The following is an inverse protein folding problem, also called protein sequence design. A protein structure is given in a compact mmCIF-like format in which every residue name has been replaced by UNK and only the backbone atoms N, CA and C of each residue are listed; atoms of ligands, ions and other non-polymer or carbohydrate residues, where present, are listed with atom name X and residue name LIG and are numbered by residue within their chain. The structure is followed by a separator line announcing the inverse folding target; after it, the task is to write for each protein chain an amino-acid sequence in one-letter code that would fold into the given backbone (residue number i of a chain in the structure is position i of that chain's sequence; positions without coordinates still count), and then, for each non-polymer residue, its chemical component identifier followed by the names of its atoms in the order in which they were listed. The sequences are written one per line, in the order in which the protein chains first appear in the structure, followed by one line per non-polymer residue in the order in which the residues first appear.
data_IF_475518856382
#
_entry.id   IF_475518856382
#
_cell.length_a   1.000
_cell.length_b   1.000
_cell.length_c   1.000
_cell.angle_alpha   90.00
_cell.angle_beta   90.00
_cell.angle_gamma   90.00
#
_symmetry.space_group_name_H-M   'P 1'
#
loop_
_entity.id
_entity.type
_entity.pdbx_description
1 polymer ?
#
# COMPACT_ATOMS: atom_id res chain seq x y z
N UNK A 1 22.14 -8.35 10.14
CA UNK A 1 22.09 -8.34 8.55
C UNK A 1 20.64 -8.82 8.06
N UNK A 2 19.75 -9.47 8.97
CA UNK A 2 18.31 -10.52 8.39
C UNK A 2 17.16 -9.29 8.88
N UNK A 3 17.36 -8.53 9.73
CA UNK A 3 16.39 -7.45 9.85
C UNK A 3 15.09 -6.90 8.56
N UNK A 4 16.53 -6.39 7.71
CA UNK A 4 15.63 -5.59 6.53
C UNK A 4 15.35 -6.34 6.16
N UNK A 5 15.26 -7.80 5.24
CA UNK A 5 15.23 -8.77 4.36
C UNK A 5 14.03 -9.84 4.98
N UNK A 6 13.65 -9.32 6.53
CA UNK A 6 12.78 -10.06 7.06
C UNK A 6 11.49 -8.80 7.05
N UNK A 7 11.53 -7.74 7.34
CA UNK A 7 10.84 -6.72 7.53
C UNK A 7 10.25 -6.56 5.79
N UNK A 8 11.21 -6.31 4.95
CA UNK A 8 10.09 -6.30 3.55
C UNK A 8 9.62 -7.64 3.43
N UNK A 9 10.04 -8.82 3.64
CA UNK A 9 9.37 -10.06 3.20
C UNK A 9 8.04 -10.20 4.04
N UNK A 10 7.62 -9.61 5.34
CA UNK A 10 6.90 -9.29 5.97
C UNK A 10 5.82 -8.44 5.41
N UNK A 11 6.26 -7.27 4.56
CA UNK A 11 5.65 -6.22 3.89
C UNK A 11 4.97 -7.39 2.80
N UNK A 12 6.07 -7.70 1.61
CA UNK A 12 5.05 -8.50 0.83
C UNK A 12 3.99 -9.26 1.23
N UNK A 13 4.15 -10.26 2.69
CA UNK A 13 3.30 -11.08 3.16
C UNK A 13 1.63 -10.34 3.03
N UNK A 14 1.81 -8.89 4.21
CA UNK A 14 0.83 -8.56 4.22
C UNK A 14 0.28 -8.06 2.57
N UNK A 15 0.53 -7.99 1.88
CA UNK A 15 0.29 -7.14 1.05
C UNK A 15 -0.38 -8.16 0.22
N UNK A 16 -0.03 -9.58 -0.17
CA UNK A 16 -0.52 -10.52 -0.49
C UNK A 16 -2.30 -10.76 0.18
N UNK A 17 -2.22 -10.44 1.66
CA UNK A 17 -3.30 -10.70 2.27
C UNK A 17 -4.45 -10.07 2.22
N UNK A 18 -3.76 -8.21 2.04
CA UNK A 18 -4.80 -7.19 1.57
C UNK A 18 -5.44 -7.92 0.64
N UNK A 19 -4.52 -8.29 -0.57
CA UNK A 19 -5.30 -7.97 -2.22
C UNK A 19 -5.81 -9.77 -2.04
N UNK A 20 -5.67 -10.51 -1.17
CA UNK A 20 -6.65 -11.50 -0.88
C UNK A 20 -8.13 -11.05 -0.21
N UNK A 21 -7.85 -10.51 0.78
CA UNK A 21 -9.60 -10.02 1.18
C UNK A 21 -9.98 -8.74 0.23
N UNK A 22 -9.75 -8.11 -0.35
CA UNK A 22 -10.37 -7.02 -1.35
C UNK A 22 -10.75 -8.11 -2.23
N UNK A 23 -10.12 -9.01 -2.92
CA UNK A 23 -10.52 -9.96 -3.93
C UNK A 23 -11.72 -11.11 -3.22
N UNK A 24 -11.37 -10.95 -2.24
CA UNK A 24 -13.11 -11.91 -1.36
C UNK A 24 -14.09 -11.23 -1.34
N UNK A 25 -14.19 -9.76 -1.36
CA UNK A 25 -15.21 -8.68 -1.10
C UNK A 25 -17.00 -9.10 -1.99
N UNK A 26 -17.89 -9.24 -1.72
CA UNK A 26 -19.02 -9.80 -2.25
C UNK A 26 -19.07 -8.74 -3.25
N UNK A 27 -18.71 -8.35 -4.86
CA UNK A 27 -19.61 -7.50 -5.68
C UNK A 27 -21.57 -8.11 -5.48
N UNK A 28 -21.68 -6.96 -5.33
CA UNK A 28 -23.26 -6.43 -5.99
C UNK A 28 -23.52 -7.74 -7.29
N UNK A 29 -24.58 -7.58 -7.33
CA UNK A 29 -25.66 -8.21 -9.02
C UNK A 29 -24.84 -7.77 -10.43
N UNK A 30 -24.74 -6.08 -10.28
CA UNK A 30 -23.90 -5.20 -11.37
C UNK A 30 -22.43 -5.12 -11.63
N UNK A 31 -22.10 -5.43 -12.54
CA UNK A 31 -20.25 -5.29 -13.18
C UNK A 31 -19.86 -3.87 -13.45
N UNK A 32 -20.07 -3.06 -12.31
CA UNK A 32 -19.83 -1.29 -12.88
C UNK A 32 -18.22 -1.64 -13.24
N UNK A 33 -17.65 -0.74 -13.79
CA UNK A 33 -15.71 -0.65 -14.04
C UNK A 33 -15.66 -0.81 -13.20
N UNK A 34 -15.58 0.64 -12.29
CA UNK A 34 -15.35 1.06 -10.87
C UNK A 34 -15.05 -0.61 -10.02
N UNK A 35 -16.40 -1.52 -10.07
CA UNK A 35 -15.90 -2.86 -9.40
C UNK A 35 -14.96 -3.81 -9.76
N UNK A 36 -15.11 -3.50 -10.79
CA UNK A 36 -13.51 -4.21 -11.82
C UNK A 36 -12.51 -4.02 -11.20
N UNK A 37 -12.07 -2.39 -11.48
CA UNK A 37 -11.10 -2.21 -10.91
C UNK A 37 -10.83 -2.50 -9.62
N UNK A 38 -11.54 -2.59 -8.67
CA UNK A 38 -11.42 -2.53 -7.08
C UNK A 38 -10.88 -3.97 -7.12
N UNK A 39 -11.62 -4.64 -8.06
CA UNK A 39 -11.41 -6.70 -7.86
C UNK A 39 -9.89 -6.97 -8.41
N UNK A 40 -9.65 -6.04 -9.34
CA UNK A 40 -8.66 -6.86 -10.31
C UNK A 40 -7.59 -5.57 -9.93
N UNK A 41 -7.84 -4.26 -10.58
CA UNK A 41 -6.25 -3.51 -10.52
C UNK A 41 -5.95 -2.98 -9.11
N UNK A 42 -6.71 -2.71 -8.21
CA UNK A 42 -6.44 -2.21 -6.84
C UNK A 42 -5.58 -3.30 -6.28
N UNK A 43 -6.40 -4.84 -6.03
CA UNK A 43 -5.38 -6.24 -5.66
C UNK A 43 -4.27 -5.90 -6.24
N UNK A 44 -4.07 -5.70 -7.09
CA UNK A 44 -2.41 -6.19 -8.18
C UNK A 44 -1.43 -5.17 -7.59
N UNK A 45 -2.61 -3.37 -7.52
CA UNK A 45 -1.02 -2.31 -6.97
C UNK A 45 -0.31 -2.38 -5.84
N UNK A 46 -1.50 -3.35 -5.13
CA UNK A 46 -1.20 -3.60 -3.32
C UNK A 46 -0.37 -4.42 -3.36
N UNK A 47 -0.07 -5.58 -4.14
CA UNK A 47 0.82 -6.64 -3.83
C UNK A 47 1.97 -5.76 -4.82
N UNK A 48 1.90 -5.35 -5.42
CA UNK A 48 2.99 -4.63 -6.45
C UNK A 48 3.70 -3.73 -5.48
N UNK A 49 3.26 -2.48 -5.08
CA UNK A 49 3.24 -1.76 -3.49
C UNK A 49 4.11 -2.68 -2.49
N UNK A 50 3.90 -3.31 -2.19
CA UNK A 50 4.26 -4.04 -1.03
C UNK A 50 5.68 -4.97 -1.11
N UNK A 51 5.39 -5.44 -2.50
CA UNK A 51 6.58 -6.25 -2.96
C UNK A 51 7.64 -5.62 -3.62
N UNK A 52 7.50 -3.91 -3.85
CA UNK A 52 8.53 -2.96 -4.58
C UNK A 52 9.27 -2.19 -3.77
N UNK A 53 8.86 -2.49 -2.16
CA UNK A 53 9.21 -1.36 -1.42
C UNK A 53 10.85 -1.93 -0.93
N UNK A 54 11.66 -0.64 -1.39
CA UNK A 54 12.99 -0.47 -1.45
C UNK A 54 13.52 0.96 -0.50
N UNK A 55 14.49 0.60 0.37
CA UNK A 55 14.74 1.34 1.67
C UNK A 55 15.63 2.28 0.85
N UNK A 56 16.45 1.74 -0.41
CA UNK A 56 17.61 2.69 -0.94
C UNK A 56 16.84 3.75 -2.16
N UNK A 57 15.98 3.74 -2.56
CA UNK A 57 14.71 4.66 -2.62
C UNK A 57 14.38 5.25 -2.23
N UNK A 58 14.72 6.37 -0.82
CA UNK A 58 15.11 7.17 0.10
C UNK A 58 14.89 8.47 -0.55
N UNK A 59 15.07 9.44 0.14
CA UNK A 59 15.33 10.92 0.29
C UNK A 59 16.84 11.30 -0.35
N UNK A 60 17.44 11.73 -1.40
CA UNK A 60 18.77 11.92 -1.68
C UNK A 60 19.14 13.29 -1.89
N UNK A 61 20.47 13.44 -1.26
CA UNK A 61 20.85 14.86 -1.81
C UNK A 61 21.24 14.39 -3.92
N UNK A 62 20.98 14.98 -5.16
CA UNK A 62 21.46 15.16 -5.96
C UNK A 62 23.41 15.51 -6.24
N UNK A 63 23.85 15.10 -7.31
CA UNK A 63 25.06 15.85 -7.23
C UNK A 63 24.95 17.91 -7.70
N UNK A 64 23.86 17.93 -8.12
CA UNK A 64 23.41 19.86 -7.93
C UNK A 64 23.50 20.30 -6.24
N UNK A 65 23.24 19.21 -5.31
CA UNK A 65 22.60 19.53 -4.10
C UNK A 65 21.31 20.11 -3.71
N UNK A 66 20.84 19.61 -4.32
CA UNK A 66 19.07 19.44 -4.16
C UNK A 66 18.82 18.21 -3.72
N UNK A 67 17.50 18.69 -3.07
CA UNK A 67 16.64 17.15 -2.20
C UNK A 67 15.57 16.97 -3.25
N UNK A 68 15.96 14.92 -3.31
CA UNK A 68 15.40 14.42 -4.33
C UNK A 68 14.76 13.72 -3.53
N UNK A 69 13.05 14.04 -3.79
CA UNK A 69 12.29 13.37 -2.88
C UNK A 69 12.51 11.67 -2.87
N UNK A 70 12.01 10.17 -2.68
CA UNK A 70 12.24 9.23 -2.28
C UNK A 70 11.17 8.58 -2.41
N UNK A 71 10.96 7.74 -3.54
CA UNK A 71 9.68 6.62 -3.76
C UNK A 71 9.69 5.95 -2.42
N UNK A 72 10.17 5.68 -1.57
CA UNK A 72 10.29 4.18 -0.64
C UNK A 72 10.11 2.84 -1.94
N UNK A 73 10.31 2.89 -3.08
CA UNK A 73 10.14 1.66 -3.84
C UNK A 73 8.75 1.86 -4.69
N UNK A 74 7.84 2.72 -4.68
CA UNK A 74 6.17 3.07 -4.99
C UNK A 74 6.49 3.57 -6.24
N UNK A 75 6.34 3.31 -7.73
CA UNK A 75 6.36 3.85 -8.83
C UNK A 75 4.94 4.38 -8.83
N UNK A 76 5.19 5.24 -9.51
CA UNK A 76 4.29 6.45 -10.12
C UNK A 76 2.63 5.76 -10.68
N UNK A 77 2.59 5.06 -11.62
CA UNK A 77 1.85 4.21 -11.99
C UNK A 77 0.98 3.61 -10.38
N UNK A 78 1.72 2.92 -9.39
CA UNK A 78 0.77 2.12 -8.01
C UNK A 78 0.50 3.57 -7.71
N UNK A 79 1.49 4.31 -7.01
CA UNK A 79 1.20 5.57 -6.43
C UNK A 79 -0.23 6.46 -6.81
N UNK A 80 -0.38 6.21 -8.26
CA UNK A 80 -1.85 6.62 -8.86
C UNK A 80 -3.23 6.05 -8.51
N UNK A 81 -2.45 4.49 -8.83
CA UNK A 81 -3.70 3.77 -8.29
C UNK A 81 -4.23 3.66 -7.07
N UNK A 82 -3.23 3.74 -6.31
CA UNK A 82 -3.32 3.99 -4.63
C UNK A 82 -4.17 5.17 -3.80
N UNK A 83 -3.99 6.28 -4.70
CA UNK A 83 -4.69 7.78 -4.60
C UNK A 83 -5.63 7.77 -5.24
N UNK A 84 -6.13 7.07 -5.89
CA UNK A 84 -7.12 7.28 -6.81
C UNK A 84 -8.69 6.01 -5.64
N UNK A 85 -7.84 5.46 -4.60
CA UNK A 85 -9.23 4.82 -4.21
C UNK A 85 -9.69 5.63 -2.83
N UNK A 86 -10.29 6.48 -2.83
CA UNK A 86 -10.82 7.51 -2.44
C UNK A 86 -12.42 8.27 -2.95
N UNK A 87 -11.88 7.98 -4.12
CA UNK A 87 -12.65 8.34 -5.36
C UNK A 87 -13.56 6.89 -5.71
N UNK A 88 -12.73 6.27 -6.24
CA UNK A 88 -13.38 4.25 -6.36
C UNK A 88 -14.17 4.36 -5.40
N UNK A 89 -14.13 4.55 -4.17
CA UNK A 89 -14.95 3.74 -3.36
C UNK A 89 -16.63 4.45 -3.34
N UNK A 90 -16.12 5.95 -3.21
CA UNK A 90 -17.86 6.06 -3.24
C UNK A 90 -18.56 5.83 -4.11
N UNK A 91 -18.18 5.13 -5.65
CA UNK A 91 -18.89 4.95 -6.66
C UNK A 91 -19.27 3.10 -6.64
N UNK A 92 -18.65 2.60 -5.57
CA UNK A 92 -19.02 1.21 -4.96
C UNK A 92 -19.80 1.02 -4.13
N UNK A 93 -21.58 1.06 -4.69
CA UNK A 93 -22.02 1.70 -3.56
C UNK A 93 -22.71 -0.04 -3.11
N UNK A 94 -21.76 -1.09 -3.58
CA UNK A 94 -21.69 -2.52 -2.92
C UNK A 94 -21.21 -2.84 -2.15
N UNK A 95 -20.09 -1.43 -1.44
CA UNK A 95 -19.47 -2.04 -0.19
C UNK A 95 -20.09 -1.30 1.08
N UNK A 96 -20.31 -2.18 2.45
CA UNK A 96 -20.23 -1.14 3.48
C UNK A 96 -19.53 -0.11 3.53
N UNK A 97 -20.22 0.80 3.84
CA UNK A 97 -19.34 2.07 4.56
C UNK A 97 -18.50 1.70 5.56
N UNK A 98 -17.80 0.77 6.08
CA UNK A 98 -16.93 -0.09 7.07
C UNK A 98 -16.13 -0.51 5.67
N UNK A 99 -16.42 -1.60 4.61
CA UNK A 99 -15.30 -2.05 3.93
C UNK A 99 -14.48 -0.46 2.69
N UNK A 100 -15.95 0.26 2.51
CA UNK A 100 -15.07 1.80 2.04
C UNK A 100 -13.79 2.00 2.87
N UNK A 101 -14.24 2.12 4.03
CA UNK A 101 -12.69 3.27 5.13
C UNK A 101 -11.72 2.30 5.08
N UNK A 102 -12.14 0.60 5.46
CA UNK A 102 -11.05 -0.44 5.63
C UNK A 102 -10.29 -0.21 3.89
N UNK A 103 -11.08 0.00 2.71
CA UNK A 103 -9.52 -0.06 1.60
C UNK A 103 -9.09 1.56 1.76
N UNK A 104 -10.00 2.35 1.71
CA UNK A 104 -9.18 3.97 1.74
C UNK A 104 -7.94 3.81 2.78
N UNK A 105 -8.06 3.01 3.89
CA UNK A 105 -7.07 2.93 5.42
C UNK A 105 -5.87 2.14 4.68
N UNK A 106 -6.12 0.70 3.88
CA UNK A 106 -5.18 0.03 3.39
C UNK A 106 -4.55 0.81 2.28
N UNK A 107 -4.87 1.02 1.46
CA UNK A 107 -4.09 2.14 0.26
C UNK A 107 -3.41 3.26 1.02
N UNK A 108 -3.91 3.82 2.19
CA UNK A 108 -3.38 4.76 2.49
C UNK A 108 -1.78 4.18 3.65
N UNK A 109 -2.04 3.33 3.91
CA UNK A 109 -1.34 2.59 5.03
C UNK A 109 0.01 2.09 3.91
N UNK A 110 -0.48 1.59 2.94
CA UNK A 110 0.33 1.37 2.00
C UNK A 110 1.34 2.33 1.16
N UNK A 111 0.75 3.03 0.84
CA UNK A 111 1.21 4.40 0.55
C UNK A 111 1.97 5.21 1.58
N UNK A 112 2.22 5.51 3.12
CA UNK A 112 2.30 5.89 4.41
C UNK A 112 3.87 4.91 4.62
N UNK A 113 3.74 3.97 4.23
CA UNK A 113 4.97 2.87 4.56
C UNK A 113 5.84 2.95 3.19
N UNK A 114 5.89 3.35 2.13
CA UNK A 114 6.75 3.79 1.32
C UNK A 114 7.22 4.76 1.55
N UNK A 115 6.35 6.28 1.99
CA UNK A 115 7.16 7.37 2.77
C UNK A 115 7.69 7.34 3.57
N UNK A 116 7.32 6.12 4.66
CA UNK A 116 8.03 5.85 5.78
C UNK A 116 10.17 5.68 5.24
N UNK A 117 9.71 4.98 4.17
CA UNK A 117 10.59 3.66 3.70
C UNK A 117 12.14 5.31 2.73
N UNK A 118 10.74 6.29 2.35
CA UNK A 118 11.47 7.38 1.93
C UNK A 118 12.28 8.17 2.63
N UNK A 119 11.53 8.59 3.58
CA UNK A 119 12.16 9.44 4.63
C UNK A 119 13.51 8.95 5.63
N UNK A 120 12.99 7.55 6.50
CA UNK A 120 14.42 7.29 7.13
C UNK A 120 14.05 5.80 7.31
N UNK A 121 14.96 5.34 6.08
CA UNK A 121 14.65 3.40 6.06
C UNK A 121 15.25 2.93 7.29
N UNK A 122 16.22 3.38 8.32
CA UNK A 122 16.85 3.09 8.84
C UNK A 122 15.96 3.28 10.49
N UNK A 123 15.72 4.10 10.85
CA UNK A 123 14.25 4.07 11.54
C UNK A 123 13.32 3.15 11.46
N UNK A 124 12.69 3.17 10.18
CA UNK A 124 11.07 2.85 9.90
C UNK A 124 11.58 1.45 9.80
N UNK A 125 12.83 0.79 9.99
CA UNK A 125 12.81 -0.82 10.22
C UNK A 125 13.53 -1.13 11.33
N UNK A 126 14.43 -0.66 12.19
CA UNK A 126 15.03 -0.60 13.47
C UNK A 126 14.15 -0.47 14.61
N UNK A 127 13.48 0.52 14.16
CA UNK A 127 12.12 0.91 15.42
C UNK A 127 10.91 0.21 15.08
N UNK A 128 10.52 -0.71 14.38
CA UNK A 128 9.57 -1.51 13.92
C UNK A 128 8.59 -0.69 13.35
N UNK A 129 8.90 0.66 12.76
CA UNK A 129 7.35 1.60 12.59
C UNK A 129 6.91 0.54 11.15
N UNK A 130 7.97 -0.02 10.11
CA UNK A 130 6.98 -0.74 9.37
C UNK A 130 6.38 -1.96 9.55
N UNK A 131 6.53 -2.72 10.66
CA UNK A 131 5.85 -3.77 11.25
C UNK A 131 4.61 -3.53 11.81
N UNK A 132 4.76 -2.27 12.95
CA UNK A 132 3.34 -1.56 13.23
C UNK A 132 2.39 -1.05 11.83
N UNK A 133 2.93 -0.69 10.84
CA UNK A 133 1.84 -0.48 9.86
C UNK A 133 1.66 -1.73 9.33
N UNK A 134 2.31 -2.76 8.99
CA UNK A 134 1.43 -3.97 8.72
C UNK A 134 0.90 -4.52 9.58
N UNK A 135 0.85 -4.55 10.84
CA UNK A 135 -0.50 -4.87 12.16
C UNK A 135 -1.75 -3.94 11.42
N UNK A 136 -1.53 -2.75 11.75
CA UNK A 136 -2.06 -1.64 11.08
C UNK A 136 -3.59 -2.80 9.57
N UNK A 137 -2.44 -3.01 8.51
CA UNK A 137 -2.98 -3.08 7.82
C UNK A 137 -3.74 -4.85 7.65
N UNK A 138 -2.84 -6.06 8.65
CA UNK A 138 -3.64 -7.40 8.56
C UNK A 138 -4.87 -6.79 9.56
N UNK A 139 -4.64 -5.93 10.66
CA UNK A 139 -6.27 -5.25 11.47
C UNK A 139 -7.68 -4.82 10.74
N UNK A 140 -7.19 -3.83 9.41
CA UNK A 140 -8.20 -3.58 8.53
C UNK A 140 -8.71 -4.66 7.69
N UNK A 141 -8.46 -5.76 7.58
CA UNK A 141 -8.61 -6.79 7.00
C UNK A 141 -9.54 -7.48 7.38
N UNK A 142 -9.19 -8.39 8.95
CA UNK A 142 -9.87 -9.20 9.38
C UNK A 142 -11.53 -9.24 9.71
#
# INVERSE_FOLDING_TARGET
MGGEEEALAAAGAAGRRAAAWIRSLSTGLDPSPVGSWIREDLPEAIERAMSGLDPQACDRMDPGGVMVDGTGGLDEETRSKLVFVPCAVQDALWLTPDQQIRLVAVASLVTGAARLLAEDPGTAITTGELSRTWALVDHAIV
#
